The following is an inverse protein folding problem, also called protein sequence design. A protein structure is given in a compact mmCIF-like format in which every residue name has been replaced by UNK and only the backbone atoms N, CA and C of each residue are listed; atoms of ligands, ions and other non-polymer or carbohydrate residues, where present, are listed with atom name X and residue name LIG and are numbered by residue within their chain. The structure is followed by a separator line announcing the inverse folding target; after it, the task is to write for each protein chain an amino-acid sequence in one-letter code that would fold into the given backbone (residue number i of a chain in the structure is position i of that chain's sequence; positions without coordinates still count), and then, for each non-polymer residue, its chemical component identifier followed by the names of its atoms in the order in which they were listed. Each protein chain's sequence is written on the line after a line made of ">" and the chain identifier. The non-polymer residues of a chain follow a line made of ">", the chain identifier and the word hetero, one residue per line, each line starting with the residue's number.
data_IF_757837904761
#
_entry.id   IF_757837904761
#
_cell.length_a   1.000
_cell.length_b   1.000
_cell.length_c   1.000
_cell.angle_alpha   90.00
_cell.angle_beta   90.00
_cell.angle_gamma   90.00
#
_symmetry.space_group_name_H-M   'P 1'
#
loop_
_entity.id
_entity.type
_entity.pdbx_description
1 polymer ?
#
# COMPACT_ATOMS: atom_id res chain seq x y z
N UNK A 1 -15.86 4.14 22.42
CA UNK A 1 -16.67 3.66 21.72
C UNK A 1 -15.90 2.81 20.36
N UNK A 2 -16.48 2.10 20.16
CA UNK A 2 -15.74 0.82 19.60
C UNK A 2 -13.81 0.35 19.92
N UNK A 3 -13.50 1.68 19.75
CA UNK A 3 -11.74 1.81 19.78
C UNK A 3 -11.51 1.20 21.11
N UNK A 4 -12.07 1.62 22.27
CA UNK A 4 -11.68 1.04 23.45
C UNK A 4 -12.21 -0.49 23.96
N UNK A 5 -13.19 -0.87 22.83
CA UNK A 5 -14.07 -2.62 23.25
C UNK A 5 -12.99 -3.32 22.16
N UNK A 6 -12.00 -3.06 21.30
CA UNK A 6 -10.92 -3.50 20.53
C UNK A 6 -9.91 -3.48 21.60
N UNK A 7 -9.22 -2.58 22.61
CA UNK A 7 -8.31 -2.39 23.26
C UNK A 7 -8.57 -3.72 24.17
N UNK A 8 -9.75 -3.55 24.70
CA UNK A 8 -10.47 -4.61 26.13
C UNK A 8 -10.24 -5.69 25.50
N UNK A 9 -10.32 -6.46 24.17
CA UNK A 9 -10.51 -7.72 23.33
C UNK A 9 -9.18 -7.97 23.14
N UNK A 10 -7.74 -7.32 23.18
CA UNK A 10 -6.59 -7.34 22.86
C UNK A 10 -6.18 -7.81 24.15
N UNK A 11 -6.09 -6.92 25.34
CA UNK A 11 -5.50 -7.11 26.66
C UNK A 11 -6.70 -8.27 27.12
N UNK A 12 -7.92 -8.70 26.94
CA UNK A 12 -8.20 -9.92 27.52
C UNK A 12 -7.68 -10.96 26.67
N UNK A 13 -7.48 -11.29 25.66
CA UNK A 13 -6.47 -12.20 24.28
C UNK A 13 -5.38 -12.18 25.15
N UNK A 14 -4.61 -11.53 25.36
CA UNK A 14 -3.24 -11.31 26.02
C UNK A 14 -3.02 -11.82 27.55
N UNK A 15 -4.16 -11.66 28.56
CA UNK A 15 -4.76 -12.12 30.02
C UNK A 15 -4.82 -13.67 29.78
N UNK A 16 -5.63 -14.63 28.92
CA UNK A 16 -6.05 -15.61 29.46
C UNK A 16 -4.73 -16.80 28.05
N UNK A 17 -4.23 -17.76 28.95
CA UNK A 17 -3.67 -18.53 28.34
C UNK A 17 -4.35 -19.29 27.26
N UNK A 18 -4.64 -19.37 25.79
CA UNK A 18 -4.69 -19.45 24.80
C UNK A 18 -4.07 -20.63 24.08
N UNK A 19 -4.98 -21.68 24.35
CA UNK A 19 -4.16 -23.28 23.61
C UNK A 19 -3.10 -22.84 22.40
N UNK A 20 -3.67 -21.45 21.77
CA UNK A 20 -3.09 -21.61 20.73
C UNK A 20 -2.11 -19.86 21.03
N UNK A 21 -0.67 -19.69 20.28
CA UNK A 21 0.03 -18.33 20.76
C UNK A 21 -0.89 -17.21 19.95
N UNK A 22 -1.19 -15.99 20.60
CA UNK A 22 -1.79 -14.71 20.06
C UNK A 22 -0.41 -14.11 18.67
N UNK A 23 -0.44 -15.00 17.09
CA UNK A 23 0.56 -14.45 16.62
C UNK A 23 0.52 -12.83 16.04
N UNK A 24 -0.17 -11.74 16.70
CA UNK A 24 -0.40 -10.42 16.39
C UNK A 24 -0.98 -10.56 15.58
N UNK A 25 -1.30 -9.43 14.76
CA UNK A 25 -2.71 -8.89 13.94
C UNK A 25 -1.73 -9.46 12.72
N UNK A 26 -2.32 -10.47 12.08
CA UNK A 26 -2.11 -10.78 10.89
C UNK A 26 -3.26 -11.41 10.00
N UNK A 27 -3.64 -10.52 9.06
CA UNK A 27 -4.49 -10.96 7.91
C UNK A 27 -6.06 -11.19 8.16
N UNK A 28 -7.20 -10.80 7.53
CA UNK A 28 -7.43 -9.05 7.60
C UNK A 28 -8.16 -9.19 8.79
N UNK A 29 -8.39 -7.44 9.11
CA UNK A 29 -9.30 -6.66 9.56
C UNK A 29 -9.33 -6.10 10.42
N UNK A 30 -8.23 -5.79 11.21
CA UNK A 30 -7.55 -4.38 12.05
C UNK A 30 -6.44 -3.74 12.07
N UNK A 31 -6.15 -3.15 11.92
CA UNK A 31 -4.85 -2.67 12.70
C UNK A 31 -5.25 -1.93 14.05
N UNK A 32 -4.03 -2.13 15.15
CA UNK A 32 -3.75 -1.40 15.93
C UNK A 32 -2.99 0.03 15.87
N UNK A 33 -3.11 1.09 16.11
CA UNK A 33 -2.19 2.17 16.22
C UNK A 33 -0.67 2.09 17.01
N UNK A 34 -0.26 1.08 17.84
CA UNK A 34 0.21 0.73 18.34
C UNK A 34 1.34 -0.36 17.80
N UNK A 35 1.54 -0.60 16.61
CA UNK A 35 2.45 -1.38 15.87
C UNK A 35 3.41 -0.69 16.21
N UNK A 36 4.88 -1.46 16.48
CA UNK A 36 6.38 -0.55 17.18
C UNK A 36 6.74 -0.16 14.92
N UNK A 37 7.44 0.82 15.64
CA UNK A 37 7.91 2.48 14.16
C UNK A 37 8.10 1.08 13.05
N UNK A 38 7.81 0.77 12.21
CA UNK A 38 8.67 0.23 11.01
C UNK A 38 9.73 0.69 10.82
N UNK A 39 10.73 0.05 10.17
CA UNK A 39 12.15 0.72 9.90
C UNK A 39 12.31 2.28 9.19
N UNK A 40 13.30 3.14 10.28
CA UNK A 40 14.05 4.17 9.63
C UNK A 40 14.08 3.97 8.03
N UNK A 41 13.19 4.51 6.65
CA UNK A 41 13.39 4.34 5.45
C UNK A 41 12.30 4.74 4.41
N UNK A 42 12.36 4.26 3.49
CA UNK A 42 11.32 4.25 2.30
C UNK A 42 10.80 2.94 1.40
N UNK A 43 10.07 2.41 2.02
CA UNK A 43 9.00 0.73 1.51
C UNK A 43 9.17 1.06 -0.50
N UNK A 44 8.96 0.12 -1.17
CA UNK A 44 8.45 0.36 -2.40
C UNK A 44 7.64 -0.66 -2.57
N UNK A 45 6.81 -0.18 -3.16
CA UNK A 45 5.40 -1.71 -4.11
C UNK A 45 5.57 -1.29 -5.46
N UNK A 46 5.30 -2.66 -5.99
CA UNK A 46 5.34 -2.83 -7.78
C UNK A 46 3.66 -3.04 -7.85
N UNK A 47 3.07 -2.61 -8.20
CA UNK A 47 1.19 -2.37 -8.62
C UNK A 47 1.12 -2.82 -9.88
N UNK A 48 0.81 -3.96 -10.31
CA UNK A 48 0.95 -4.42 -11.70
C UNK A 48 -0.98 -4.88 -11.96
N UNK A 49 -0.97 -4.69 -13.28
CA UNK A 49 -2.54 -5.61 -13.87
C UNK A 49 -3.44 -4.59 -15.02
N UNK A 50 -4.33 -5.45 -15.63
CA UNK A 50 -5.05 -4.44 -16.37
C UNK A 50 -5.34 -3.72 -15.77
N UNK A 51 -5.89 -3.19 -14.34
CA UNK A 51 -6.63 -2.33 -13.91
C UNK A 51 -5.43 -1.79 -12.91
N UNK A 52 -4.26 -1.86 -13.01
CA UNK A 52 -3.68 -0.89 -12.26
C UNK A 52 -3.36 0.60 -11.79
N UNK A 53 -4.01 1.08 -13.07
CA UNK A 53 -4.12 2.68 -13.69
C UNK A 53 -5.73 3.05 -13.13
N UNK A 54 -6.60 2.09 -13.36
CA UNK A 54 -7.49 2.78 -12.74
C UNK A 54 -7.59 2.65 -11.04
N UNK A 55 -7.41 1.51 -10.39
CA UNK A 55 -6.89 1.18 -9.68
C UNK A 55 -6.28 2.45 -8.15
N UNK A 56 -4.98 2.82 -8.96
CA UNK A 56 -4.23 3.83 -8.19
C UNK A 56 -5.38 5.23 -8.28
N UNK A 57 -6.15 5.17 -9.49
CA UNK A 57 -6.46 6.53 -9.43
C UNK A 57 -7.72 6.74 -8.53
N UNK A 58 -8.57 5.62 -7.90
CA UNK A 58 -9.09 5.62 -7.12
C UNK A 58 -8.58 5.81 -5.93
N UNK A 59 -7.52 5.26 -5.67
CA UNK A 59 -6.82 5.05 -4.37
C UNK A 59 -6.42 6.40 -3.97
N UNK A 60 -6.11 7.39 -4.51
CA UNK A 60 -5.09 8.60 -4.71
C UNK A 60 -5.83 9.51 -5.18
N UNK A 61 -5.24 10.84 -4.42
CA UNK A 61 -5.76 12.15 -5.13
C UNK A 61 -5.43 12.62 -6.41
N UNK A 62 -3.96 11.88 -7.12
CA UNK A 62 -3.69 12.30 -8.07
C UNK A 62 -4.47 11.96 -9.45
N UNK A 63 -4.36 12.97 -10.49
CA UNK A 63 -4.47 12.46 -11.71
C UNK A 63 -3.55 11.10 -12.38
N UNK A 64 -3.90 10.08 -12.33
CA UNK A 64 -3.12 8.83 -12.53
C UNK A 64 -2.83 9.31 -14.12
N UNK A 65 -4.08 9.22 -14.68
CA UNK A 65 -4.69 8.72 -15.72
C UNK A 65 -4.00 9.72 -16.71
N UNK A 66 -3.17 10.84 -16.41
CA UNK A 66 -2.05 11.55 -17.46
C UNK A 66 -0.78 11.12 -17.34
N UNK A 67 -0.62 10.34 -16.48
CA UNK A 67 1.22 10.32 -15.66
C UNK A 67 1.56 9.22 -17.75
N UNK A 68 2.41 8.95 -18.02
CA UNK A 68 2.92 8.43 -18.88
C UNK A 68 4.41 7.66 -18.38
N UNK A 69 4.83 6.40 -19.21
CA UNK A 69 5.98 5.82 -18.89
C UNK A 69 7.17 6.66 -18.45
N UNK A 70 7.71 6.59 -17.34
CA UNK A 70 8.59 7.22 -16.72
C UNK A 70 8.63 8.40 -15.97
N UNK A 71 7.12 8.95 -16.02
CA UNK A 71 6.97 10.12 -15.25
C UNK A 71 6.34 9.47 -14.23
N UNK A 72 6.50 10.78 -13.23
CA UNK A 72 6.30 10.88 -11.44
C UNK A 72 5.28 11.34 -10.92
N UNK A 73 4.49 11.26 -10.24
CA UNK A 73 3.19 12.17 -9.56
C UNK A 73 3.22 12.09 -8.04
N UNK A 74 3.26 13.02 -7.25
CA UNK A 74 2.88 12.81 -5.87
C UNK A 74 1.36 12.51 -5.54
N UNK A 75 0.97 11.54 -4.41
CA UNK A 75 -0.10 11.19 -4.15
C UNK A 75 -0.87 10.93 -2.83
N UNK A 76 -2.03 11.49 -2.14
CA UNK A 76 -2.22 10.90 -1.10
C UNK A 76 -3.25 10.01 -1.22
N UNK A 77 -2.79 8.96 -0.18
CA UNK A 77 -3.53 7.81 0.21
C UNK A 77 -4.27 8.23 1.11
N UNK A 78 -5.39 7.80 0.94
CA UNK A 78 -6.60 7.81 1.96
C UNK A 78 -7.19 6.81 2.76
N UNK A 79 -7.81 6.10 3.88
CA UNK A 79 -8.45 5.56 3.86
C UNK A 79 -10.04 5.52 3.89
N UNK A 80 -10.88 4.91 4.15
CA UNK A 80 -12.43 5.01 4.04
C UNK A 80 -12.97 6.01 4.87
N UNK A 81 -12.34 6.61 5.92
CA UNK A 81 -13.09 7.81 6.50
C UNK A 81 -12.05 8.88 5.76
N UNK A 82 -11.37 9.01 4.64
CA UNK A 82 -10.70 10.37 4.02
C UNK A 82 -9.56 10.45 4.74
N UNK A 83 -9.27 9.72 5.83
CA UNK A 83 -7.74 9.98 6.94
C UNK A 83 -6.70 9.71 6.08
N UNK A 84 -5.49 10.71 6.20
CA UNK A 84 -4.30 10.53 5.20
C UNK A 84 -3.72 9.00 6.00
N UNK A 85 -3.44 8.49 5.23
CA UNK A 85 -2.62 6.51 5.34
C UNK A 85 -1.20 7.23 5.28
N UNK A 86 -0.71 7.64 4.30
CA UNK A 86 0.46 7.81 3.77
C UNK A 86 0.34 8.71 2.29
N UNK A 87 1.31 10.03 2.10
CA UNK A 87 1.81 10.49 0.98
C UNK A 87 3.21 9.76 0.40
N UNK A 88 2.29 9.42 -1.13
CA UNK A 88 3.37 8.52 -1.73
C UNK A 88 4.13 9.07 -2.91
N UNK A 89 5.33 8.66 -3.21
CA UNK A 89 5.32 9.13 -5.16
C UNK A 89 5.28 7.65 -6.01
N UNK A 90 4.29 8.01 -7.05
CA UNK A 90 4.38 7.17 -8.15
C UNK A 90 5.37 7.46 -9.01
N UNK A 91 5.57 6.31 -9.59
CA UNK A 91 6.20 6.05 -10.92
C UNK A 91 5.89 5.43 -12.24
N UNK A 92 4.96 5.70 -13.12
CA UNK A 92 4.93 4.95 -14.14
C UNK A 92 6.25 4.47 -14.83
N UNK A 93 5.97 2.91 -14.98
CA UNK A 93 6.47 1.85 -15.52
C UNK A 93 6.26 1.89 -17.05
N UNK A 94 7.14 1.07 -17.72
CA UNK A 94 6.75 0.34 -19.28
C UNK A 94 5.83 -0.60 -18.85
N UNK A 95 4.82 -0.88 -19.76
CA UNK A 95 3.87 -1.93 -19.67
C UNK A 95 4.76 -3.28 -19.50
N UNK A 96 4.35 -4.50 -19.44
CA UNK A 96 5.04 -5.75 -19.07
C UNK A 96 4.90 -6.30 -20.67
N UNK A 97 5.11 -7.37 -20.81
CA UNK A 97 5.17 -8.62 -22.21
C UNK A 97 4.18 -8.16 -22.49
N UNK A 98 2.93 -8.04 -21.67
CA UNK A 98 1.57 -8.64 -22.09
C UNK A 98 0.89 -7.59 -21.96
N UNK A 99 1.06 -6.11 -22.20
CA UNK A 99 0.68 -4.93 -22.13
C UNK A 99 0.40 -4.55 -20.84
N UNK A 100 0.29 -5.16 -19.70
CA UNK A 100 -0.16 -4.39 -18.49
C UNK A 100 0.64 -3.45 -17.72
N UNK A 101 -0.11 -2.49 -17.85
CA UNK A 101 -0.07 -1.28 -16.51
C UNK A 101 1.25 -1.52 -15.68
N UNK A 102 2.03 -0.63 -15.01
CA UNK A 102 2.85 -1.43 -14.22
C UNK A 102 3.79 -0.23 -13.46
N UNK A 103 3.67 -0.09 -11.81
CA UNK A 103 3.58 1.53 -11.44
C UNK A 103 4.52 1.25 -10.18
N UNK A 104 5.76 1.65 -9.66
CA UNK A 104 5.94 1.88 -8.61
C UNK A 104 5.73 2.63 -7.56
N UNK A 105 5.52 2.51 -6.18
CA UNK A 105 4.41 3.26 -5.17
C UNK A 105 5.72 3.33 -3.94
N UNK A 106 6.30 4.66 -4.13
CA UNK A 106 7.78 5.01 -3.08
C UNK A 106 6.65 5.26 -1.73
N UNK A 107 6.61 4.41 -0.65
CA UNK A 107 6.16 4.79 0.85
C UNK A 107 7.24 5.00 1.80
N UNK A 108 7.06 5.92 2.43
CA UNK A 108 6.97 5.69 4.18
C UNK A 108 7.71 4.94 4.81
N UNK A 109 8.59 4.77 5.25
CA UNK A 109 8.88 2.86 5.83
C UNK A 109 8.06 2.89 7.32
N UNK A 110 7.57 4.30 8.18
CA UNK A 110 6.56 3.46 9.26
C UNK A 110 5.37 3.25 8.51
N UNK A 111 4.88 3.78 7.60
CA UNK A 111 3.71 3.33 6.84
C UNK A 111 3.40 2.35 5.45
N UNK A 112 4.48 1.87 5.43
CA UNK A 112 4.53 0.99 4.18
C UNK A 112 3.65 -0.28 4.21
N UNK A 113 3.93 -1.21 5.48
CA UNK A 113 3.21 -2.31 5.83
C UNK A 113 1.62 -2.10 5.58
N UNK A 114 1.20 -1.01 6.21
CA UNK A 114 -0.31 -0.14 5.78
C UNK A 114 -0.52 -0.18 4.76
N UNK A 115 -0.04 0.54 3.82
CA UNK A 115 0.06 0.55 2.45
C UNK A 115 -0.43 -0.87 1.54
N UNK A 116 0.43 -1.41 1.97
CA UNK A 116 0.59 -2.90 1.11
C UNK A 116 -0.32 -3.74 1.54
N UNK A 117 -0.88 -3.70 3.11
CA UNK A 117 -2.41 -4.38 3.51
C UNK A 117 -3.21 -3.87 3.09
N UNK A 118 -3.32 -2.31 2.43
CA UNK A 118 -4.61 -1.65 2.53
C UNK A 118 -4.85 -1.97 0.87
N UNK A 119 -3.65 -1.84 0.12
CA UNK A 119 -3.70 -1.92 -1.70
C UNK A 119 -4.30 -3.38 -2.27
N UNK A 120 -3.97 -4.26 -0.78
CA UNK A 120 -4.08 -5.94 -1.56
C UNK A 120 -5.38 -6.17 -0.71
N UNK A 121 -5.79 -5.88 0.25
CA UNK A 121 -7.64 -5.75 0.81
C UNK A 121 -8.40 -4.96 -0.01
N UNK A 122 -7.95 -4.02 -1.02
CA UNK A 122 -9.22 -3.17 -2.03
C UNK A 122 -9.22 -4.47 -2.94
N UNK A 123 -7.80 -4.70 -3.92
CA UNK A 123 -7.91 -5.62 -5.25
C UNK A 123 -8.25 -7.03 -5.05
N UNK A 124 -8.62 -7.52 -3.75
CA UNK A 124 -9.67 -8.64 -3.37
C UNK A 124 -10.70 -8.49 -3.32
N UNK A 125 -10.83 -6.97 -3.18
CA UNK A 125 -12.72 -6.67 -2.88
C UNK A 125 -13.15 -6.80 -1.88
N UNK A 126 -12.40 -7.33 -0.66
CA UNK A 126 -13.00 -7.98 1.18
C UNK A 126 -12.68 -6.30 1.68
N UNK A 127 -12.09 -5.15 1.37
CA UNK A 127 -12.16 -4.28 2.33
C UNK A 127 -13.28 -3.32 2.05
N UNK A 128 -14.15 -2.77 3.30
CA UNK A 128 -15.10 -1.70 2.91
C UNK A 128 -14.43 -0.30 2.63
N UNK A 129 -14.76 0.03 1.25
CA UNK A 129 -13.83 1.19 1.19
C UNK A 129 -15.09 2.42 0.93
N UNK A 130 -15.96 2.50 1.01
CA UNK A 130 -16.84 3.55 1.03
C UNK A 130 -18.29 3.45 2.65
N UNK A 131 -18.22 3.86 3.02
CA UNK A 131 -19.09 3.57 4.42
C UNK A 131 -20.76 3.78 4.05
N UNK A 132 -21.13 4.22 3.40
CA UNK A 132 -22.35 4.75 3.15
C UNK A 132 -22.79 3.55 2.08
N UNK A 133 -21.97 2.98 1.01
CA UNK A 133 -22.60 2.10 0.18
C UNK A 133 -21.35 0.86 0.31
N UNK A 134 -21.69 -0.44 0.55
CA UNK A 134 -21.39 -1.44 0.62
C UNK A 134 -20.98 -2.24 -0.67
N UNK A 135 -21.57 -1.83 -1.44
CA UNK A 135 -21.95 -2.16 -3.11
C UNK A 135 -20.20 -1.16 -3.83
N UNK A 136 -19.76 -0.73 -3.53
CA UNK A 136 -18.59 0.92 -3.90
C UNK A 136 -17.46 -0.23 -3.71
N UNK A 137 -16.31 -0.76 -4.93
CA UNK A 137 -15.37 -1.31 -4.61
C UNK A 137 -14.38 -0.50 -5.64
N UNK A 138 -13.28 -0.69 -5.24
CA UNK A 138 -12.40 0.01 -6.29
C UNK A 138 -12.25 -1.25 -6.96
N UNK A 139 -11.72 -0.74 -8.44
CA UNK A 139 -11.03 -1.46 -9.54
C UNK A 139 -10.37 -2.68 -9.53
N UNK A 140 -10.61 -3.79 -9.12
CA UNK A 140 -9.20 -4.53 -9.38
C UNK A 140 -9.95 -6.19 -10.25
N UNK A 141 -8.78 -7.01 -10.31
CA UNK A 141 -7.27 -7.42 -9.42
C UNK A 141 -6.55 -6.65 -10.42
N UNK A 142 -5.46 -6.47 -9.32
CA UNK A 142 -4.26 -5.70 -9.26
C UNK A 142 -3.55 -6.67 -8.30
N UNK A 143 -1.77 -7.07 -8.82
CA UNK A 143 -1.35 -7.69 -8.24
C UNK A 143 -0.19 -6.81 -7.20
N UNK A 144 0.13 -6.51 -5.90
CA UNK A 144 1.06 -5.68 -4.87
C UNK A 144 1.86 -6.84 -4.71
N UNK A 145 3.09 -5.81 -5.19
CA UNK A 145 4.35 -6.65 -4.85
C UNK A 145 4.96 -5.91 -3.80
N UNK A 146 6.25 -6.59 -2.74
CA UNK A 146 6.90 -5.63 -2.46
C UNK A 146 8.50 -5.56 -2.84
N UNK A 147 8.86 -4.70 -3.08
CA UNK A 147 9.97 -4.73 -3.99
C UNK A 147 11.14 -4.30 -2.62
N UNK A 148 11.17 -4.32 -1.60
CA UNK A 148 12.39 -4.27 -0.76
C UNK A 148 13.65 -5.00 -1.27
N UNK A 149 14.41 -4.89 -0.75
CA UNK A 149 15.71 -5.60 -1.16
C UNK A 149 15.82 -7.00 -1.87
N UNK A 150 14.75 -7.55 -1.26
CA UNK A 150 15.38 -9.47 -1.49
C UNK A 150 13.72 -9.84 -1.87
N UNK A 151 12.70 -9.18 -2.10
CA UNK A 151 11.63 -10.20 -2.33
C UNK A 151 11.12 -10.18 -4.06
N UNK A 152 11.70 -9.47 -4.75
CA UNK A 152 11.34 -9.42 -6.54
C UNK A 152 12.99 -10.15 -6.95
N UNK A 153 12.50 -11.27 -7.73
CA UNK A 153 14.02 -11.90 -8.20
C UNK A 153 13.77 -11.18 -9.72
N UNK A 154 13.88 -10.20 -10.05
CA UNK A 154 13.80 -9.68 -11.78
C UNK A 154 14.73 -8.29 -11.05
N UNK A 155 15.94 -8.38 -11.59
CA UNK A 155 16.87 -7.76 -11.74
C UNK A 155 17.01 -6.14 -11.99
N UNK A 156 16.10 -6.20 -13.37
CA UNK A 156 15.79 -4.81 -14.16
C UNK A 156 14.77 -4.54 -13.25
N UNK A 157 13.79 -4.67 -12.46
CA UNK A 157 12.80 -4.19 -11.71
C UNK A 157 13.41 -3.64 -10.07
N UNK A 158 14.15 -4.57 -9.77
CA UNK A 158 15.32 -4.28 -8.86
C UNK A 158 16.39 -2.33 -9.31
N UNK A 159 17.04 -2.53 -10.56
CA UNK A 159 17.68 -1.17 -10.91
C UNK A 159 16.81 -0.28 -11.05
N UNK A 160 15.87 -0.58 -11.48
CA UNK A 160 14.58 0.54 -12.08
C UNK A 160 14.09 1.24 -10.53
N UNK A 161 13.74 0.28 -9.33
CA UNK A 161 13.48 0.55 -8.27
C UNK A 161 14.58 1.87 -7.21
N UNK A 162 16.02 1.28 -7.85
CA UNK A 162 17.03 2.12 -7.24
C UNK A 162 16.91 3.21 -8.05
N UNK A 163 17.13 3.17 -9.14
CA UNK A 163 17.36 4.41 -10.04
C UNK A 163 16.52 5.70 -9.43
N UNK A 164 14.71 4.98 -9.70
CA UNK A 164 13.88 5.78 -8.81
C UNK A 164 13.91 6.50 -7.13
N UNK A 165 14.77 5.08 -5.99
CA UNK A 165 14.96 6.04 -4.96
C UNK A 165 15.51 7.35 -5.11
N UNK A 166 16.53 7.44 -5.88
CA UNK A 166 17.74 7.91 -6.06
C UNK A 166 17.21 9.50 -6.57
N UNK A 167 16.07 9.56 -7.21
CA UNK A 167 15.73 10.77 -8.11
C UNK A 167 14.59 11.38 -6.90
N UNK A 168 13.99 10.27 -6.11
CA UNK A 168 13.32 10.85 -5.46
C UNK A 168 14.25 12.04 -4.24
N UNK A 169 15.15 11.29 -4.16
CA UNK A 169 16.07 11.78 -2.51
C UNK A 169 16.96 13.08 -3.57
N UNK A 170 17.34 13.12 -4.57
CA UNK A 170 17.31 14.37 -5.30
C UNK A 170 16.43 15.40 -5.61
N UNK A 171 15.78 14.84 -6.17
CA UNK A 171 14.27 16.68 -5.98
C UNK A 171 14.00 16.53 -4.71
N UNK A 172 14.17 16.12 -3.43
CA UNK A 172 14.05 16.50 -1.82
C UNK A 172 15.05 17.25 -1.39
N UNK A 173 15.85 17.53 -1.98
CA UNK A 173 17.19 18.26 -1.71
C UNK A 173 17.40 19.46 -2.44
N UNK A 174 16.41 19.88 -3.52
CA UNK A 174 16.50 21.07 -4.34
C UNK A 174 14.96 22.36 -3.70
#
# INVERSE_FOLDING_TARGET
>A
MLEEVKKDISDLAARTAAETESIGSRYPHYFFADEAPAPEGRGMLLVSGWRARPFLQEVGTADVSSLEPGEQARTLLLNKNGRLIDDVQLLRLEPDDRGRDRYFVLTHGPTHERVKTWFRGLSDGYVLFDNDDLRRKVQGPVVVEDVGLDLVDDAAIIGAAQAFRQKVKDSAND
#
